data_IF_265050034808
#
_entry.id   IF_265050034808
#
_cell.length_a   1.000
_cell.length_b   1.000
_cell.length_c   1.000
_cell.angle_alpha   90.00
_cell.angle_beta   90.00
_cell.angle_gamma   90.00
#
_symmetry.space_group_name_H-M   'P 1'
#
loop_
_entity.id
_entity.type
_entity.pdbx_description
1 polymer ?
#
# COMPACT_ATOMS: atom_id res chain seq x y z
N UNK A 1 -12.65 -2.88 24.42
CA UNK A 1 -11.14 -2.74 24.25
C UNK A 1 -10.23 -3.03 25.67
N UNK A 2 -10.54 -1.74 26.95
CA UNK A 2 -10.15 -2.18 27.99
C UNK A 2 -9.76 -3.58 28.42
N UNK A 3 -10.66 -3.91 28.78
CA UNK A 3 -11.00 -5.60 29.17
C UNK A 3 -9.92 -6.52 28.14
N UNK A 4 -10.12 -6.32 27.15
CA UNK A 4 -8.95 -7.20 26.20
C UNK A 4 -7.69 -6.84 26.67
N UNK A 5 -7.23 -5.75 26.31
CA UNK A 5 -5.95 -4.87 26.84
C UNK A 5 -5.46 -5.56 28.08
N UNK A 6 -6.37 -5.70 29.18
CA UNK A 6 -5.94 -6.22 30.55
C UNK A 6 -5.78 -7.64 30.75
N UNK A 7 -6.47 -8.25 30.16
CA UNK A 7 -6.40 -9.61 30.20
C UNK A 7 -6.47 -10.46 28.44
N UNK A 8 -5.43 -10.53 27.59
CA UNK A 8 -6.13 -10.83 26.30
C UNK A 8 -6.26 -12.22 26.53
N UNK A 9 -5.41 -13.33 27.61
CA UNK A 9 -5.96 -14.93 27.13
C UNK A 9 -7.17 -14.88 27.59
N UNK A 10 -7.90 -14.72 28.99
CA UNK A 10 -8.62 -14.54 29.54
C UNK A 10 -10.11 -14.40 28.71
N UNK A 11 -9.42 -13.00 28.24
CA UNK A 11 -10.74 -12.42 26.79
C UNK A 11 -11.10 -13.08 25.73
N UNK A 12 -9.88 -14.35 25.12
CA UNK A 12 -9.61 -14.74 24.23
C UNK A 12 -10.49 -16.45 24.55
N UNK A 13 -10.33 -16.82 25.29
CA UNK A 13 -10.99 -17.83 25.88
C UNK A 13 -12.63 -17.87 25.99
N UNK A 14 -13.26 -16.33 26.32
CA UNK A 14 -14.51 -16.58 26.45
C UNK A 14 -15.23 -15.87 24.22
N UNK A 15 -14.04 -15.88 23.84
CA UNK A 15 -14.30 -14.82 22.35
C UNK A 15 -14.17 -16.82 21.57
N UNK A 16 -13.37 -17.48 21.99
CA UNK A 16 -13.18 -19.02 21.00
C UNK A 16 -14.61 -19.74 21.90
N UNK A 17 -15.58 -18.88 21.73
CA UNK A 17 -16.74 -19.33 21.63
C UNK A 17 -17.63 -19.36 20.23
N UNK A 18 -18.69 -20.12 20.61
CA UNK A 18 -20.04 -19.58 19.54
C UNK A 18 -20.49 -18.29 20.57
N UNK A 19 -20.76 -18.20 21.35
CA UNK A 19 -21.54 -16.84 22.19
C UNK A 19 -20.71 -15.24 21.83
N UNK A 20 -19.22 -16.16 22.03
CA UNK A 20 -19.00 -15.00 21.64
C UNK A 20 -18.41 -14.11 20.07
N UNK A 21 -18.69 -15.20 19.12
CA UNK A 21 -18.74 -15.05 17.97
C UNK A 21 -20.09 -14.13 17.47
N UNK A 22 -21.09 -14.89 18.27
CA UNK A 22 -21.93 -14.18 17.89
C UNK A 22 -22.28 -12.49 18.63
N UNK A 23 -22.12 -12.49 19.96
CA UNK A 23 -21.68 -11.14 20.65
C UNK A 23 -21.10 -10.00 19.21
N UNK A 24 -19.97 -10.40 19.02
CA UNK A 24 -19.34 -9.58 17.98
C UNK A 24 -19.89 -9.48 16.79
N UNK A 25 -20.00 -10.26 16.35
CA UNK A 25 -21.14 -10.39 14.78
C UNK A 25 -21.95 -9.63 15.28
N UNK A 26 -22.88 -9.10 15.75
CA UNK A 26 -23.85 -8.32 16.69
C UNK A 26 -23.60 -6.68 16.55
N UNK A 27 -22.10 -6.60 17.32
CA UNK A 27 -21.30 -5.21 17.66
C UNK A 27 -20.87 -5.13 16.16
N UNK A 28 -20.17 -5.98 15.27
CA UNK A 28 -19.47 -5.43 14.18
C UNK A 28 -20.88 -4.73 13.44
N UNK A 29 -22.42 -4.89 13.33
CA UNK A 29 -23.50 -4.67 12.51
C UNK A 29 -23.45 -3.60 12.77
N UNK A 30 -23.54 -2.99 14.17
CA UNK A 30 -23.54 -1.76 14.61
C UNK A 30 -22.34 -1.00 14.50
N UNK A 31 -21.14 -1.14 14.86
CA UNK A 31 -20.08 -0.15 14.57
C UNK A 31 -18.90 -1.17 14.31
N UNK A 32 -18.51 -1.59 12.95
CA UNK A 32 -17.03 -2.69 12.65
C UNK A 32 -15.72 -2.30 12.93
N UNK A 33 -15.48 -0.72 12.85
CA UNK A 33 -14.16 0.17 12.98
C UNK A 33 -13.36 -0.54 13.79
N UNK A 34 -13.73 -1.01 14.69
CA UNK A 34 -13.01 -1.16 15.52
C UNK A 34 -12.39 -2.43 15.60
N UNK A 35 -13.04 -3.34 15.16
CA UNK A 35 -12.75 -5.05 14.58
C UNK A 35 -11.37 -5.48 14.32
N UNK A 36 -10.44 -4.93 13.36
CA UNK A 36 -9.50 -5.01 12.59
C UNK A 36 -8.37 -5.11 14.15
N UNK A 37 -8.67 -3.91 15.22
CA UNK A 37 -8.29 -3.71 16.28
C UNK A 37 -8.05 -5.30 17.19
N UNK A 38 -9.53 -5.68 17.29
CA UNK A 38 -9.93 -6.67 18.15
C UNK A 38 -9.42 -7.71 17.59
N UNK A 39 -9.34 -8.39 16.58
CA UNK A 39 -8.80 -9.35 15.86
C UNK A 39 -7.30 -9.70 16.32
N UNK A 40 -6.59 -8.53 15.98
CA UNK A 40 -5.12 -8.05 15.85
C UNK A 40 -4.54 -9.00 17.50
N UNK A 41 -5.23 -8.23 18.25
CA UNK A 41 -5.10 -8.70 19.54
C UNK A 41 -5.57 -10.25 19.98
N UNK A 42 -6.36 -10.76 19.71
CA UNK A 42 -6.77 -12.42 20.14
C UNK A 42 -5.80 -13.28 18.96
N UNK A 43 -5.79 -12.89 18.03
CA UNK A 43 -5.48 -13.65 16.61
C UNK A 43 -4.45 -15.04 17.51
N UNK A 44 -3.39 -14.57 18.28
CA UNK A 44 -2.43 -15.36 18.70
C UNK A 44 -2.78 -17.05 19.49
N UNK A 45 -3.74 -16.58 20.60
CA UNK A 45 -4.52 -17.30 21.35
C UNK A 45 -5.64 -18.22 20.98
N UNK A 46 -6.66 -17.30 19.87
CA UNK A 46 -7.39 -17.70 19.43
C UNK A 46 -7.48 -19.36 18.29
N UNK A 47 -8.42 -20.26 18.45
CA UNK A 47 -8.08 -21.34 17.51
C UNK A 47 -8.74 -21.11 16.07
N UNK A 48 -8.02 -21.92 15.45
CA UNK A 48 -7.83 -21.53 13.87
C UNK A 48 -9.30 -21.95 13.40
N UNK A 49 -10.58 -22.47 13.78
CA UNK A 49 -11.56 -22.73 13.46
C UNK A 49 -12.02 -20.81 13.80
N UNK A 50 -12.02 -20.31 14.41
CA UNK A 50 -12.65 -18.68 14.78
C UNK A 50 -11.89 -17.81 14.43
N UNK A 51 -10.04 -17.78 14.32
CA UNK A 51 -9.46 -17.10 13.59
C UNK A 51 -10.31 -16.54 12.27
N UNK A 52 -10.22 -17.40 11.38
CA UNK A 52 -11.21 -17.49 9.90
C UNK A 52 -12.39 -16.27 10.45
N UNK A 53 -13.33 -16.53 11.24
CA UNK A 53 -14.63 -15.60 11.19
C UNK A 53 -14.31 -14.35 11.88
N UNK A 54 -13.05 -13.87 12.76
CA UNK A 54 -12.72 -12.94 13.60
C UNK A 54 -12.33 -11.84 12.19
N UNK A 55 -11.58 -12.64 11.41
CA UNK A 55 -10.60 -12.03 9.53
C UNK A 55 -11.51 -11.66 8.94
N UNK A 56 -12.65 -12.22 8.66
CA UNK A 56 -13.99 -11.60 7.91
C UNK A 56 -14.46 -10.70 8.65
N UNK A 57 -15.10 -10.65 9.80
CA UNK A 57 -15.67 -9.58 10.83
C UNK A 57 -14.38 -8.41 10.52
N UNK A 58 -13.14 -8.10 10.65
CA UNK A 58 -12.36 -7.00 10.28
C UNK A 58 -12.17 -6.81 8.96
N UNK A 59 -12.67 -7.14 7.66
CA UNK A 59 -12.15 -6.93 6.38
C UNK A 59 -13.28 -6.04 6.22
N UNK A 60 -14.39 -5.86 6.78
CA UNK A 60 -15.18 -4.57 6.30
C UNK A 60 -14.54 -2.92 6.17
N UNK A 61 -13.89 -2.98 7.32
CA UNK A 61 -13.27 -1.96 8.15
C UNK A 61 -12.23 -1.54 7.06
N UNK A 62 -11.35 -2.25 6.52
CA UNK A 62 -10.30 -2.60 5.88
C UNK A 62 -10.69 -1.44 4.40
N UNK A 63 -11.86 -2.09 4.17
CA UNK A 63 -12.31 -2.34 2.47
C UNK A 63 -12.82 -0.53 2.76
N UNK A 64 -13.84 -0.44 4.04
CA UNK A 64 -14.11 0.88 4.31
C UNK A 64 -13.04 2.04 4.21
N UNK A 65 -12.03 1.73 4.61
CA UNK A 65 -10.89 2.76 4.92
C UNK A 65 -10.37 2.88 3.10
N UNK A 66 -10.13 1.96 2.91
CA UNK A 66 -9.65 1.95 0.78
C UNK A 66 -10.96 2.81 0.22
N UNK A 67 -12.44 2.65 0.60
CA UNK A 67 -13.04 2.95 0.17
C UNK A 67 -12.83 4.85 0.07
N UNK A 68 -12.60 5.76 1.12
CA UNK A 68 -12.49 6.48 1.45
C UNK A 68 -10.81 7.31 0.53
N UNK A 69 -10.30 6.56 0.15
CA UNK A 69 -9.16 7.02 -0.75
C UNK A 69 -9.35 7.07 -1.89
N UNK A 70 -10.34 5.69 -2.83
CA UNK A 70 -10.78 5.94 -3.71
C UNK A 70 -11.85 6.95 -4.19
N UNK A 71 -12.43 7.70 -3.51
CA UNK A 71 -13.25 9.00 -3.63
C UNK A 71 -12.35 10.50 -4.14
N UNK A 72 -10.94 10.54 -3.82
CA UNK A 72 -10.30 11.21 -3.80
C UNK A 72 -9.68 11.21 -5.28
N UNK A 73 -9.72 10.29 -6.54
CA UNK A 73 -9.30 10.73 -7.53
C UNK A 73 -8.11 10.22 -7.47
N UNK A 74 -6.90 9.17 -7.02
CA UNK A 74 -5.55 8.36 -7.33
C UNK A 74 -5.62 8.28 -8.84
N UNK A 75 -5.71 9.22 -9.97
CA UNK A 75 -5.81 8.48 -11.17
C UNK A 75 -4.33 9.47 -12.27
N UNK A 76 -3.54 8.70 -11.72
CA UNK A 76 -2.92 9.58 -13.05
C UNK A 76 -3.40 9.24 -14.39
N UNK A 77 -3.49 10.16 -15.40
CA UNK A 77 -3.82 9.93 -16.34
C UNK A 77 -2.56 10.23 -17.25
N UNK A 78 -2.15 9.65 -18.09
CA UNK A 78 -1.19 10.04 -19.54
C UNK A 78 -2.15 10.81 -20.47
N UNK A 79 -1.96 11.71 -20.45
CA UNK A 79 -2.74 11.97 -22.38
C UNK A 79 -1.53 11.72 -23.56
N UNK A 80 -2.07 11.28 -24.10
CA UNK A 80 -1.62 10.79 -25.39
C UNK A 80 -1.75 11.32 -26.57
N UNK A 81 -1.23 11.95 -27.35
CA UNK A 81 -1.74 13.00 -28.77
C UNK A 81 -2.01 11.66 -29.61
N UNK A 82 -2.83 11.14 -30.72
CA UNK A 82 -3.10 10.69 -31.76
C UNK A 82 -3.54 11.43 -33.35
N UNK A 83 -3.04 10.57 -33.77
CA UNK A 83 -2.49 11.41 -34.96
C UNK A 83 -4.34 11.70 -35.80
N UNK A 84 -5.27 10.83 -35.25
CA UNK A 84 -6.62 10.89 -35.82
C UNK A 84 -7.36 11.03 -34.80
N UNK A 85 -8.61 12.24 -34.64
CA UNK A 85 -9.70 11.57 -33.52
C UNK A 85 -10.97 10.73 -34.21
N UNK A 86 -11.06 9.72 -33.30
CA UNK A 86 -11.73 8.82 -33.97
C UNK A 86 -13.26 9.16 -32.81
N UNK A 87 -14.07 8.74 -33.82
CA UNK A 87 -15.47 8.52 -32.85
C UNK A 87 -15.57 7.91 -31.40
N UNK A 88 -16.02 8.57 -30.60
CA UNK A 88 -16.23 8.13 -28.91
C UNK A 88 -15.10 8.86 -28.20
N UNK A 89 -13.54 9.42 -28.71
CA UNK A 89 -12.68 10.44 -27.63
C UNK A 89 -13.05 11.33 -26.73
N UNK A 90 -13.01 11.41 -25.85
CA UNK A 90 -13.58 12.27 -25.02
C UNK A 90 -12.85 13.71 -25.16
N UNK A 91 -12.06 14.15 -26.19
CA UNK A 91 -11.56 15.07 -26.13
C UNK A 91 -10.69 15.52 -27.34
N UNK A 92 -10.18 16.33 -27.85
CA UNK A 92 -9.43 16.23 -29.52
C UNK A 92 -8.54 17.82 -28.79
N UNK A 93 -7.22 17.28 -29.59
CA UNK A 93 -6.41 18.67 -29.23
C UNK A 93 -6.11 19.39 -30.34
N UNK A 94 -6.20 20.74 -30.12
CA UNK A 94 -6.09 22.26 -30.90
C UNK A 94 -5.19 22.29 -31.31
N UNK A 95 -4.40 21.99 -30.32
CA UNK A 95 -2.89 22.86 -30.79
C UNK A 95 -1.90 21.87 -31.65
N UNK A 96 -2.12 20.32 -31.43
CA UNK A 96 -1.53 19.00 -32.28
C UNK A 96 -1.65 19.13 -33.44
N UNK A 97 -3.59 19.76 -33.39
CA UNK A 97 -4.28 19.82 -34.87
C UNK A 97 -3.55 20.82 -35.61
N UNK A 98 -3.61 22.13 -35.17
CA UNK A 98 -2.74 23.24 -35.84
C UNK A 98 -1.12 22.99 -36.24
N UNK A 99 -0.59 22.53 -35.35
CA UNK A 99 0.63 22.56 -35.43
C UNK A 99 1.02 21.56 -36.66
N UNK A 100 0.51 20.24 -37.02
CA UNK A 100 0.67 19.36 -37.57
C UNK A 100 -0.22 19.67 -39.40
N UNK A 101 -0.94 20.89 -39.15
CA UNK A 101 -2.17 20.88 -40.56
C UNK A 101 -2.37 22.05 -40.59
N UNK A 102 -1.10 23.18 -40.50
CA UNK A 102 -1.02 24.94 -40.67
C UNK A 102 -1.76 25.30 -41.87
N UNK A 103 -1.52 24.61 -43.03
CA UNK A 103 -1.81 25.03 -44.51
C UNK A 103 -3.04 24.18 -44.84
N UNK A 104 -3.98 23.45 -44.46
CA UNK A 104 -5.18 23.10 -44.36
C UNK A 104 -5.59 23.29 -43.77
N UNK A 105 -5.40 24.44 -42.65
CA UNK A 105 -6.49 25.11 -41.11
C UNK A 105 -6.45 26.46 -42.21
N UNK A 106 -4.84 27.30 -42.72
CA UNK A 106 -5.18 28.53 -43.80
C UNK A 106 -6.39 28.34 -45.23
N UNK A 107 -6.21 27.51 -45.51
CA UNK A 107 -7.07 27.26 -46.98
C UNK A 107 -8.39 26.82 -46.27
N UNK A 108 -8.81 26.53 -45.27
CA UNK A 108 -9.89 25.82 -44.50
C UNK A 108 -10.17 24.38 -45.47
N UNK A 109 -9.58 23.64 -45.85
CA UNK A 109 -9.49 22.38 -46.01
C UNK A 109 -9.45 21.41 -45.23
N UNK A 110 -9.39 21.36 -43.54
CA UNK A 110 -9.24 20.59 -42.65
C UNK A 110 -10.58 19.60 -43.12
N UNK A 111 -10.17 18.36 -42.89
CA UNK A 111 -10.58 17.05 -43.27
C UNK A 111 -11.16 16.18 -41.54
N UNK A 112 -11.68 15.45 -40.94
CA UNK A 112 -11.87 14.67 -39.77
C UNK A 112 -10.89 13.92 -39.52
N UNK A 113 -10.12 13.48 -40.55
CA UNK A 113 -8.53 12.35 -40.71
C UNK A 113 -7.38 13.61 -40.50
N UNK A 114 -7.81 14.98 -39.93
CA UNK A 114 -6.55 15.70 -39.81
C UNK A 114 -6.57 15.99 -38.19
N UNK A 115 -7.33 15.59 -37.69
CA UNK A 115 -7.66 15.95 -36.31
C UNK A 115 -6.99 15.34 -35.50
N UNK A 116 -6.62 15.90 -34.50
CA UNK A 116 -5.51 14.88 -33.31
C UNK A 116 -6.64 15.09 -31.99
N UNK A 117 -6.28 13.15 -31.60
CA UNK A 117 -7.46 13.36 -30.68
C UNK A 117 -6.73 13.25 -29.24
N UNK A 118 -7.12 13.54 -28.31
CA UNK A 118 -6.45 13.32 -27.12
C UNK A 118 -6.71 11.73 -26.42
N UNK A 119 -6.18 10.83 -26.35
CA UNK A 119 -6.17 9.16 -25.58
C UNK A 119 -5.70 9.16 -24.48
N UNK A 120 -6.59 9.25 -23.72
CA UNK A 120 -6.20 9.16 -21.86
C UNK A 120 -5.85 7.67 -21.82
N UNK A 121 -4.04 7.37 -22.29
CA UNK A 121 -3.90 6.45 -21.45
C UNK A 121 -3.91 5.73 -19.76
N UNK A 122 -4.24 4.92 -19.48
CA UNK A 122 -3.77 4.62 -17.66
C UNK A 122 -2.38 3.83 -17.66
N UNK A 123 -1.58 4.41 -17.31
CA UNK A 123 0.01 3.57 -17.27
C UNK A 123 0.13 2.52 -16.36
N UNK A 124 -0.14 1.51 -15.92
CA UNK A 124 -0.09 0.57 -14.88
C UNK A 124 1.37 1.01 -14.16
N UNK A 125 1.36 1.11 -13.07
CA UNK A 125 2.28 1.23 -12.13
C UNK A 125 2.56 0.15 -11.73
N UNK A 126 4.36 0.15 -10.99
CA UNK A 126 4.24 -1.32 -10.58
C UNK A 126 5.50 -0.90 -9.07
N UNK A 127 4.53 -1.45 -8.59
CA UNK A 127 4.55 -1.21 -6.78
C UNK A 127 5.08 -2.21 -6.22
N UNK A 128 6.06 -2.05 -5.58
CA UNK A 128 6.83 -3.13 -4.46
C UNK A 128 6.16 -2.25 -3.04
N UNK A 129 5.55 -3.16 -2.21
CA UNK A 129 5.66 -2.54 -0.50
C UNK A 129 6.41 -3.73 -0.31
N UNK A 130 7.29 -2.76 1.20
CA UNK A 130 8.42 -3.75 1.66
C UNK A 130 7.97 -3.28 3.36
N UNK A 131 7.22 -4.46 3.82
CA UNK A 131 6.70 -4.12 5.36
C UNK A 131 7.80 -5.48 6.57
N UNK A 132 7.72 -4.05 7.31
CA UNK A 132 8.24 -4.34 8.31
C UNK A 132 7.63 -5.68 9.41
N UNK A 133 8.29 -6.54 9.74
CA UNK A 133 7.25 -7.32 10.67
C UNK A 133 8.85 -7.98 12.07
N UNK A 134 9.84 -7.05 12.26
CA UNK A 134 10.37 -7.08 13.23
C UNK A 134 9.56 -6.81 14.62
N UNK A 135 10.37 -7.58 15.65
CA UNK A 135 9.91 -7.68 17.34
C UNK A 135 9.60 -5.89 17.54
N UNK A 136 10.34 -4.93 16.85
CA UNK A 136 9.77 -3.28 17.18
C UNK A 136 8.54 -3.15 17.15
N UNK A 137 7.88 -3.84 15.79
CA UNK A 137 6.74 -3.33 15.76
C UNK A 137 5.43 -4.03 16.00
N UNK A 138 6.08 -4.70 16.95
CA UNK A 138 4.82 -5.66 17.88
C UNK A 138 3.84 -4.78 18.62
N UNK A 139 2.40 -5.16 18.87
CA UNK A 139 1.08 -4.38 19.17
C UNK A 139 0.97 -3.52 18.31
N UNK A 140 0.44 -2.31 18.31
CA UNK A 140 -0.10 -1.58 17.52
C UNK A 140 0.36 -0.88 16.21
N UNK A 141 1.89 -0.85 16.16
CA UNK A 141 2.60 -0.53 14.54
C UNK A 141 2.70 -1.46 14.10
N UNK A 142 2.35 -3.06 14.26
CA UNK A 142 2.04 -4.06 13.31
C UNK A 142 1.10 -3.50 12.81
N UNK A 143 -0.17 -3.63 13.53
CA UNK A 143 -1.44 -3.27 13.00
C UNK A 143 -1.76 -1.91 12.24
N UNK A 144 -1.55 -0.96 12.68
CA UNK A 144 -0.99 -0.04 11.88
C UNK A 144 -0.02 0.05 10.28
N UNK A 145 0.58 -0.98 10.57
CA UNK A 145 1.19 -1.28 8.99
C UNK A 145 0.27 -2.40 8.59
N UNK A 146 -0.19 -3.07 8.94
CA UNK A 146 -0.64 -4.25 8.21
C UNK A 146 -1.89 -3.90 7.56
N UNK A 147 -2.34 -2.33 8.99
CA UNK A 147 -3.81 -1.93 7.43
C UNK A 147 -3.47 -1.00 6.57
N UNK A 148 -2.06 -0.33 6.83
CA UNK A 148 -1.62 0.19 5.67
C UNK A 148 -1.07 -0.67 4.56
N UNK A 149 -0.83 -2.06 4.23
CA UNK A 149 -0.60 -2.73 3.38
C UNK A 149 -1.47 -2.89 3.31
N UNK A 150 -2.72 -3.49 3.95
CA UNK A 150 -3.87 -4.14 3.29
C UNK A 150 -4.50 -2.96 2.05
N UNK A 151 -4.63 -1.57 2.76
CA UNK A 151 -5.42 -0.44 2.02
C UNK A 151 -4.86 -0.21 0.64
N UNK A 152 -3.20 -0.17 0.78
CA UNK A 152 -2.37 -0.04 -0.28
C UNK A 152 -2.64 -1.54 -1.03
N UNK A 153 -2.77 -2.88 -0.88
CA UNK A 153 -2.65 -3.86 -1.77
C UNK A 153 -4.42 -3.92 -2.38
N UNK A 154 -5.19 -3.36 -1.59
CA UNK A 154 -6.59 -3.25 -2.38
C UNK A 154 -6.80 -1.94 -3.53
N UNK A 155 -5.80 -0.86 -3.36
CA UNK A 155 -6.14 -0.22 -4.23
C UNK A 155 -5.08 -0.49 -5.31
N UNK A 156 -4.08 -1.25 -5.20
CA UNK A 156 -3.22 -1.33 -6.40
C UNK A 156 -3.56 -2.68 -6.74
N UNK A 157 -4.34 -3.30 -6.73
CA UNK A 157 -5.57 -4.53 -7.12
C UNK A 157 -5.26 -4.84 -8.75
N UNK A 158 -5.74 -3.38 -9.25
CA UNK A 158 -5.27 -3.18 -11.03
C UNK A 158 -4.11 -2.76 -11.35
N UNK A 159 -3.02 -2.92 -10.20
CA UNK A 159 -1.86 -2.44 -10.55
C UNK A 159 -0.92 -4.06 -10.24
N UNK A 160 0.34 -4.12 -11.30
CA UNK A 160 1.47 -5.06 -10.87
C UNK A 160 2.49 -4.83 -9.96
N UNK A 161 1.86 -5.30 -8.76
CA UNK A 161 2.47 -5.01 -7.11
C UNK A 161 2.96 -5.88 -6.89
N UNK A 162 4.47 -6.07 -5.83
CA UNK A 162 4.64 -7.05 -4.95
C UNK A 162 4.69 -6.86 -3.47
N UNK A 163 4.76 -7.48 -2.73
CA UNK A 163 4.81 -7.56 -1.17
C UNK A 163 5.96 -8.33 -0.40
N UNK A 164 6.81 -7.77 0.08
CA UNK A 164 8.22 -8.15 0.66
C UNK A 164 7.77 -8.05 2.37
N UNK A 165 8.08 -9.29 2.75
CA UNK A 165 7.99 -9.24 4.60
C UNK A 165 9.76 -9.15 4.72
N UNK A 166 9.95 -8.38 5.77
CA UNK A 166 11.16 -8.63 6.71
C UNK A 166 11.27 -8.24 8.00
N UNK A 167 12.05 -8.87 8.44
CA UNK A 167 12.74 -8.73 9.98
C UNK A 167 14.49 -9.40 9.83
N UNK A 168 14.78 -10.37 10.72
CA UNK A 168 15.97 -10.82 10.41
C UNK A 168 16.28 -11.25 9.46
N UNK A 169 15.06 -11.70 8.58
CA UNK A 169 15.05 -12.18 6.92
C UNK A 169 14.31 -11.51 6.13
N UNK A 170 14.10 -11.93 4.74
CA UNK A 170 13.12 -11.30 3.65
C UNK A 170 12.31 -12.16 3.21
N UNK A 171 11.17 -12.36 2.95
CA UNK A 171 10.43 -13.51 2.03
C UNK A 171 9.45 -12.51 1.08
N UNK A 172 9.03 -12.80 -0.17
CA UNK A 172 8.36 -12.33 -0.86
C UNK A 172 7.10 -13.29 -0.43
N UNK A 173 5.85 -12.18 -0.25
CA UNK A 173 4.69 -12.99 0.42
C UNK A 173 3.87 -12.71 -1.32
N UNK A 174 3.38 -11.92 -2.15
CA UNK A 174 3.40 -12.05 -3.15
C UNK A 174 4.59 -11.44 -4.64
N UNK A 175 4.27 -12.32 -5.70
CA UNK A 175 5.38 -11.97 -6.74
C UNK A 175 4.63 -10.70 -7.38
N UNK A 176 5.55 -9.91 -8.18
CA UNK A 176 5.11 -8.75 -9.22
C UNK A 176 4.06 -9.23 -9.97
N UNK A 177 4.42 -10.66 -10.58
CA UNK A 177 3.54 -10.93 -11.55
C UNK A 177 2.81 -12.01 -11.66
N UNK A 178 2.33 -11.79 -9.62
CA UNK A 178 1.35 -13.24 -9.19
C UNK A 178 0.03 -12.81 -9.41
N UNK A 179 -1.14 -13.32 -9.98
CA UNK A 179 -2.26 -13.40 -9.44
C UNK A 179 -3.07 -13.82 -8.07
N UNK A 180 -3.07 -12.83 -7.17
CA UNK A 180 -3.55 -13.26 -5.65
C UNK A 180 -4.47 -12.64 -5.59
N UNK A 181 -5.73 -13.48 -4.84
CA UNK A 181 -6.78 -12.90 -4.98
C UNK A 181 -6.86 -12.05 -3.38
N UNK A 182 -6.88 -10.14 -3.91
CA UNK A 182 -7.34 -9.41 -2.95
C UNK A 182 -7.42 -9.73 -1.38
N UNK A 183 -8.44 -10.45 -1.14
CA UNK A 183 -9.09 -10.86 0.15
C UNK A 183 -7.64 -11.95 0.97
N UNK A 184 -7.09 -12.88 0.21
CA UNK A 184 -5.93 -13.66 0.58
C UNK A 184 -5.30 -12.77 0.61
N UNK A 185 -4.47 -11.52 0.44
CA UNK A 185 -3.78 -11.17 0.44
C UNK A 185 -3.76 -10.09 1.96
N UNK A 186 -4.98 -9.47 1.92
CA UNK A 186 -5.44 -9.17 3.12
C UNK A 186 -5.14 -9.75 4.55
N UNK A 187 -5.39 -11.45 4.21
CA UNK A 187 -5.82 -12.15 5.48
C UNK A 187 -3.88 -12.44 5.91
N UNK A 188 -3.38 -12.62 4.81
CA UNK A 188 -1.72 -13.09 5.12
C UNK A 188 -1.25 -12.33 5.69
N UNK A 189 -1.53 -10.56 5.78
CA UNK A 189 -1.13 -9.34 6.34
C UNK A 189 -1.46 -9.18 7.44
N UNK A 190 -2.78 -9.54 7.60
CA UNK A 190 -3.54 -9.38 8.93
C UNK A 190 -2.55 -10.57 10.44
N UNK A 191 -1.93 -11.63 9.44
CA UNK A 191 -1.70 -12.36 10.12
C UNK A 191 -0.75 -12.68 10.08
N UNK A 192 0.28 -11.58 9.60
CA UNK A 192 1.87 -11.34 9.47
C UNK A 192 2.25 -11.04 11.71
N UNK A 193 3.23 -12.03 11.69
CA UNK A 193 3.36 -11.79 13.36
C UNK A 193 4.53 -10.82 13.13
N UNK A 194 5.11 -9.80 14.66
CA UNK A 194 6.47 -9.07 14.61
C UNK A 194 7.34 -10.11 15.34
N UNK A 195 8.50 -10.62 14.79
CA UNK A 195 9.35 -11.27 15.34
C UNK A 195 11.19 -11.29 14.82
N UNK A 196 11.64 -11.42 16.05
CA UNK A 196 13.23 -11.33 15.15
C UNK A 196 13.91 -9.94 15.62
N UNK A 197 15.14 -9.84 14.84
CA UNK A 197 15.98 -8.38 14.63
C UNK A 197 14.76 -8.03 13.35
N UNK A 198 15.92 -6.28 13.48
CA UNK A 198 15.11 -5.57 11.80
C UNK A 198 16.02 -5.42 11.07
N UNK A 199 16.34 -5.92 9.98
CA UNK A 199 17.32 -6.11 8.67
C UNK A 199 16.04 -5.06 7.57
N UNK A 200 16.50 -3.09 7.77
CA UNK A 200 15.97 -3.10 6.43
C UNK A 200 16.30 -3.30 5.26
N UNK A 201 17.60 -3.65 5.30
CA UNK A 201 18.14 -3.74 4.10
C UNK A 201 17.97 -5.02 3.03
N UNK A 202 18.21 -5.97 3.89
CA UNK A 202 17.67 -7.04 3.10
C UNK A 202 16.25 -7.05 2.89
N UNK A 203 15.10 -6.34 3.53
CA UNK A 203 14.20 -6.15 3.40
C UNK A 203 13.82 -5.45 1.64
N UNK A 204 14.58 -4.23 1.53
CA UNK A 204 14.80 -3.70 0.55
C UNK A 204 15.47 -4.33 -1.03
N UNK A 205 16.60 -4.88 -0.81
CA UNK A 205 17.09 -5.66 -1.14
C UNK A 205 15.88 -6.78 -2.17
N UNK A 206 15.37 -7.62 -1.09
CA UNK A 206 14.21 -8.24 -2.01
C UNK A 206 13.29 -7.32 -2.66
N UNK A 207 12.89 -6.09 -2.44
CA UNK A 207 12.28 -5.78 -3.12
C UNK A 207 12.64 -5.33 -4.18
N UNK A 208 13.86 -4.47 -4.28
CA UNK A 208 14.24 -4.43 -5.34
C UNK A 208 14.73 -5.18 -6.55
N UNK A 209 14.62 -6.59 -5.91
CA UNK A 209 15.21 -7.82 -6.81
C UNK A 209 13.64 -7.87 -7.85
N UNK A 210 12.78 -7.94 -7.11
CA UNK A 210 10.77 -8.00 -7.57
C UNK A 210 10.81 -6.93 -8.16
N UNK A 211 10.57 -5.39 -8.18
CA UNK A 211 10.86 -4.70 -8.98
C UNK A 211 11.85 -4.05 -10.21
N UNK A 212 12.91 -5.09 -10.07
CA UNK A 212 13.48 -5.18 -11.86
C UNK A 212 13.14 -6.27 -12.70
N UNK A 213 12.52 -7.20 -12.13
CA UNK A 213 12.08 -8.25 -12.99
C UNK A 213 11.34 -8.11 -14.00
N UNK A 214 10.77 -6.86 -14.04
CA UNK A 214 9.65 -6.04 -14.81
C UNK A 214 11.11 -5.02 -15.57
N UNK A 215 10.82 -5.11 -17.01
CA UNK A 215 12.04 -4.05 -17.96
C UNK A 215 11.37 -3.03 -18.25
N UNK A 216 10.27 -2.82 -18.38
CA UNK A 216 9.61 -1.81 -18.61
C UNK A 216 9.81 -0.20 -18.15
N UNK A 217 9.33 0.73 -18.68
CA UNK A 217 9.51 1.91 -18.14
C UNK A 217 9.97 2.51 -16.97
N UNK A 218 11.13 3.10 -16.25
CA UNK A 218 11.67 3.40 -15.11
C UNK A 218 10.94 4.34 -14.50
N UNK A 219 9.99 4.80 -14.82
CA UNK A 219 9.27 6.21 -14.41
C UNK A 219 8.05 5.88 -13.53
N UNK A 220 7.46 4.40 -14.12
CA UNK A 220 6.09 3.48 -13.54
C UNK A 220 6.49 3.05 -12.45
N UNK A 221 7.63 3.00 -12.10
CA UNK A 221 7.92 1.90 -10.87
C UNK A 221 8.21 2.56 -9.43
N UNK A 222 8.11 2.19 -8.45
CA UNK A 222 8.59 2.72 -7.08
C UNK A 222 8.60 1.23 -6.00
N UNK A 223 9.15 2.16 -5.11
CA UNK A 223 8.45 1.09 -3.68
C UNK A 223 7.93 1.87 -2.24
N UNK A 224 7.61 1.91 -1.61
CA UNK A 224 6.38 1.77 -0.52
C UNK A 224 7.58 0.95 0.76
N UNK A 225 8.32 1.61 1.82
CA UNK A 225 9.01 0.33 2.84
C UNK A 225 7.67 1.56 3.51
N UNK A 226 7.22 0.15 4.75
CA UNK A 226 6.91 0.30 6.27
C UNK A 226 7.37 -0.17 7.10
N UNK A 227 8.00 0.94 8.02
CA UNK A 227 8.38 0.76 9.00
C UNK A 227 8.48 1.61 10.32
N UNK A 228 9.27 1.07 11.08
CA UNK A 228 9.52 2.28 12.53
C UNK A 228 11.20 2.94 12.08
N UNK A 229 11.60 2.76 11.55
CA UNK A 229 13.06 2.98 10.84
C UNK A 229 13.66 3.09 12.16
N UNK A 230 13.97 2.02 12.42
CA UNK A 230 15.13 1.78 13.81
C UNK A 230 15.29 0.08 13.03
N UNK A 231 16.61 -0.33 12.96
CA UNK A 231 17.37 -1.35 12.63
C UNK A 231 18.91 -1.62 13.12
N UNK A 232 19.17 -2.78 13.63
CA UNK A 232 19.76 -3.19 14.45
C UNK A 232 20.74 -4.73 13.44
N UNK A 233 20.61 -4.79 11.97
CA UNK A 233 20.83 -6.10 11.35
C UNK A 233 21.37 -5.71 10.36
N UNK A 234 22.11 -6.05 9.43
CA UNK A 234 22.45 -5.66 8.13
C UNK A 234 23.55 -4.58 7.78
N UNK A 235 23.78 -3.91 6.49
CA UNK A 235 24.30 -3.31 6.01
C UNK A 235 23.48 -1.88 6.15
N UNK A 236 23.86 -0.27 5.89
CA UNK A 236 23.18 1.04 5.65
C UNK A 236 22.03 0.75 4.46
N UNK A 237 20.56 0.83 4.91
CA UNK A 237 19.66 0.55 3.76
C UNK A 237 19.52 1.84 2.96
N UNK A 238 20.30 2.93 3.15
CA UNK A 238 20.51 4.54 2.02
C UNK A 238 21.17 3.67 1.41
N UNK A 239 22.09 2.54 1.04
CA UNK A 239 22.41 2.22 0.04
C UNK A 239 21.62 1.31 -0.88
N UNK A 240 20.82 0.72 -0.51
CA UNK A 240 19.61 0.07 -1.29
C UNK A 240 18.67 1.38 -1.93
N UNK A 241 18.41 2.05 -0.74
CA UNK A 241 17.57 3.15 -1.04
C UNK A 241 17.86 4.37 -2.59
N UNK A 242 18.75 4.37 -2.67
CA UNK A 242 19.68 5.10 -3.74
C UNK A 242 19.17 4.33 -4.65
N UNK A 243 19.24 3.18 -5.02
CA UNK A 243 19.21 2.42 -6.44
C UNK A 243 17.23 2.50 -6.54
N UNK A 244 16.23 2.53 -5.62
CA UNK A 244 15.31 2.32 -6.22
C UNK A 244 15.20 3.42 -7.17
N UNK A 245 14.31 3.22 -8.04
CA UNK A 245 13.64 4.29 -9.14
C UNK A 245 12.91 5.40 -8.19
N UNK A 246 12.44 5.10 -7.54
CA UNK A 246 11.62 5.97 -6.64
C UNK A 246 11.13 5.08 -5.19
N UNK A 247 11.39 5.70 -3.69
CA UNK A 247 11.27 4.71 -2.59
C UNK A 247 10.62 5.84 -1.46
N UNK A 248 9.42 5.79 -1.48
CA UNK A 248 8.46 6.40 -0.25
C UNK A 248 8.70 5.33 1.08
N UNK A 249 8.56 6.34 1.63
CA UNK A 249 8.55 5.93 3.36
C UNK A 249 7.59 5.95 4.15
N UNK A 250 6.95 4.93 4.85
CA UNK A 250 5.38 5.38 5.95
C UNK A 250 6.30 4.81 6.80
N UNK A 251 6.50 6.03 8.03
CA UNK A 251 7.21 5.47 9.06
C UNK A 251 5.81 5.65 9.98
N UNK A 252 5.87 4.24 11.34
CA UNK A 252 4.96 4.06 12.30
C UNK A 252 6.27 4.30 12.98
N UNK A 253 6.02 5.88 14.24
CA UNK A 253 6.62 5.94 15.21
C UNK A 253 6.53 4.94 16.83
N UNK A 254 7.64 4.39 16.93
CA UNK A 254 7.72 3.69 18.00
C UNK A 254 7.65 4.95 19.15
N UNK A 255 7.25 3.68 20.73
CA UNK A 255 6.85 5.06 21.46
C UNK A 255 8.37 5.28 22.01
N UNK A 256 9.23 4.56 22.05
CA UNK A 256 10.45 4.52 22.28
C UNK A 256 11.50 4.82 20.81
N UNK A 257 12.60 5.97 21.23
CA UNK A 257 13.60 6.17 20.09
C UNK A 257 12.85 6.62 18.81
N UNK A 258 11.41 7.14 19.03
CA UNK A 258 10.78 7.56 17.85
C UNK A 258 11.41 8.93 16.87
N UNK A 259 12.06 9.59 17.49
CA UNK A 259 13.05 10.60 17.09
C UNK A 259 13.84 9.92 15.98
N UNK A 260 14.74 8.88 16.32
CA UNK A 260 15.91 8.22 15.72
C UNK A 260 15.23 7.60 14.42
N UNK A 261 14.36 7.04 14.92
CA UNK A 261 13.33 5.93 13.64
C UNK A 261 12.51 6.84 12.42
N UNK A 262 11.94 7.73 12.93
CA UNK A 262 12.09 8.88 12.30
C UNK A 262 12.84 9.61 11.17
N UNK A 263 13.93 9.94 11.56
CA UNK A 263 14.92 10.22 11.08
C UNK A 263 15.54 9.57 10.40
N UNK A 264 15.78 8.22 10.56
CA UNK A 264 16.02 6.76 9.45
C UNK A 264 15.06 6.84 8.65
N UNK A 265 13.81 7.35 8.83
CA UNK A 265 13.00 6.67 7.80
C UNK A 265 12.85 7.82 6.64
N UNK A 266 13.40 9.36 7.13
CA UNK A 266 13.56 10.33 6.26
C UNK A 266 15.05 10.64 5.72
N UNK A 267 15.52 10.31 5.96
CA UNK A 267 16.65 9.62 4.93
C UNK A 267 16.69 8.67 4.02
N UNK A 268 16.13 7.96 4.58
CA UNK A 268 16.00 6.59 3.28
C UNK A 268 14.95 6.95 2.15
N UNK A 269 14.20 7.85 2.64
CA UNK A 269 13.08 8.55 1.54
C UNK A 269 13.49 9.20 0.99
N UNK A 270 14.32 10.51 1.67
CA UNK A 270 15.37 11.21 0.65
C UNK A 270 16.21 10.47 -0.41
N UNK A 271 17.31 9.59 -0.07
CA UNK A 271 18.44 8.81 -0.53
C UNK A 271 17.36 7.99 -1.63
N UNK A 272 16.51 7.49 -1.44
CA UNK A 272 15.46 6.73 -2.58
C UNK A 272 14.51 8.19 -3.35
N UNK A 273 14.84 9.23 -3.34
CA UNK A 273 14.12 10.49 -3.92
C UNK A 273 12.41 10.18 -4.00
N UNK A 274 12.21 9.93 -3.03
CA UNK A 274 10.42 9.16 -2.43
C UNK A 274 10.27 10.80 -1.12
N UNK A 275 8.72 10.21 -0.63
CA UNK A 275 8.52 11.01 0.04
C UNK A 275 8.38 10.24 1.61
N UNK A 276 8.10 10.92 2.38
CA UNK A 276 8.24 10.31 3.95
C UNK A 276 7.21 10.83 4.64
N UNK A 277 6.02 9.73 5.05
CA UNK A 277 4.86 9.91 6.07
C UNK A 277 4.86 9.16 7.03
N UNK A 278 4.39 10.07 8.29
CA UNK A 278 4.89 9.48 9.84
C UNK A 278 3.00 9.26 10.07
N UNK A 279 2.79 7.65 10.37
CA UNK A 279 1.37 7.28 10.59
C UNK A 279 1.35 6.83 11.46
N UNK A 280 0.78 7.69 12.91
CA UNK A 280 0.54 7.12 14.29
C UNK A 280 -0.65 6.44 14.57
N UNK A 281 -1.79 6.60 14.02
CA UNK A 281 -2.93 6.05 14.31
C UNK A 281 -3.38 5.49 12.29
N UNK A 282 -4.04 4.72 12.31
CA UNK A 282 -4.15 4.31 10.78
C UNK A 282 -5.48 4.90 10.46
N UNK A 283 -6.42 5.78 11.34
CA UNK A 283 -7.33 6.99 10.95
C UNK A 283 -6.32 7.87 9.76
N UNK A 284 -5.45 8.14 9.50
CA UNK A 284 -4.20 8.75 9.40
C UNK A 284 -4.35 8.06 8.03
N UNK A 285 -3.85 6.96 7.68
CA UNK A 285 -3.77 5.88 6.47
C UNK A 285 -4.56 6.65 5.20
N UNK A 286 -5.53 7.13 5.17
CA UNK A 286 -6.05 7.33 3.80
C UNK A 286 -5.36 8.87 3.46
N UNK A 287 -5.16 9.81 4.42
CA UNK A 287 -4.41 10.47 3.94
C UNK A 287 -3.08 11.04 4.00
N UNK A 288 -2.31 10.06 3.99
CA UNK A 288 -0.37 9.55 3.87
C UNK A 288 -0.69 9.26 2.50
N UNK A 289 -1.83 8.00 2.06
CA UNK A 289 -1.89 7.23 1.12
C UNK A 289 -2.15 8.23 -0.29
N UNK A 290 -3.47 9.04 0.32
CA UNK A 290 -3.57 10.40 -1.26
C UNK A 290 -2.44 11.25 -1.54
N UNK A 291 -1.59 11.79 -0.51
CA UNK A 291 -0.81 12.91 -0.72
C UNK A 291 0.57 11.78 -1.30
N UNK A 292 0.66 10.56 -1.02
CA UNK A 292 1.86 10.13 -1.84
C UNK A 292 1.29 8.98 -3.36
N UNK A 293 0.46 8.65 -3.15
CA UNK A 293 -0.13 8.33 -4.36
C UNK A 293 -0.50 9.44 -5.83
N UNK A 294 -0.91 10.72 -4.88
CA UNK A 294 -1.40 11.74 -5.76
C UNK A 294 -0.48 12.15 -6.96
N UNK A 295 0.88 12.03 -6.54
CA UNK A 295 1.91 12.29 -6.94
C UNK A 295 2.84 11.74 -7.76
N UNK A 296 2.79 10.68 -7.38
CA UNK A 296 3.71 9.43 -8.72
C UNK A 296 2.49 9.23 -9.49
#
# INVERSE_FOLDING_TARGET
>A
MGLLKANVYASTDALDTEEGVKFFSEKTAESGDFMPEVYFFIRRPLSEKYKSIFRRLARPSILKLSLKITSKGIRGQFKKTVPYYQMGMPEFSMDETIQHNPLKIYNRSLNYKDIYGIERKRQKRKVVLVLDTSGSMYGRLLLNAALTTSVLAYHMEKEDFAIVLFNSTAMVMKKINQKKPIITIIDDILDSEAVGFTNIFIGLEKGLKELSKIRENRKSRFGILITDGIYNRGDDPIILAKKYPKLHVIGMPAENDADQGIKTCREIAKAGRGKFYAVNDYKEIPRALIELLSQT
#
